data_IF_748809191112
#
_entry.id   IF_748809191112
#
_cell.length_a   1.000
_cell.length_b   1.000
_cell.length_c   1.000
_cell.angle_alpha   90.00
_cell.angle_beta   90.00
_cell.angle_gamma   90.00
#
_symmetry.space_group_name_H-M   'P 1'
#
loop_
_entity.id
_entity.type
_entity.pdbx_description
1 polymer ?
#
# COMPACT_ATOMS: atom_id res chain seq x y z
N UNK A 1 8.30 -0.26 9.14
CA UNK A 1 7.76 1.00 8.28
C UNK A 1 6.54 0.14 7.86
N UNK A 2 5.83 0.58 7.61
CA UNK A 2 4.18 0.53 7.44
C UNK A 2 3.79 0.73 6.11
N UNK A 3 3.64 -0.13 5.23
CA UNK A 3 2.96 0.32 3.55
C UNK A 3 1.47 0.26 3.28
N UNK A 4 1.35 1.72 2.77
CA UNK A 4 -0.21 1.49 2.26
C UNK A 4 0.36 1.40 0.31
N UNK A 5 -0.89 0.92 0.09
CA UNK A 5 -0.86 0.20 -1.29
C UNK A 5 -2.26 0.89 -1.65
N UNK A 6 -2.03 2.02 -2.95
CA UNK A 6 -3.28 2.50 -3.79
C UNK A 6 -3.16 2.04 -4.83
N UNK A 7 -3.94 0.84 -5.34
CA UNK A 7 -3.79 0.24 -6.82
C UNK A 7 -3.28 -0.95 -6.14
N UNK A 8 -4.76 -2.30 -6.13
CA UNK A 8 -4.40 -3.37 -5.67
C UNK A 8 -4.33 -4.51 -7.29
N UNK A 9 -4.37 -3.70 -8.72
CA UNK A 9 -4.09 -4.81 -9.74
C UNK A 9 -2.75 -5.62 -9.51
N UNK A 10 -2.19 -6.09 -11.10
CA UNK A 10 -1.04 -7.12 -10.60
C UNK A 10 0.36 -6.02 -10.20
N UNK A 11 0.77 -5.16 -10.19
CA UNK A 11 1.90 -4.25 -10.01
C UNK A 11 1.34 -4.03 -8.38
N UNK A 12 0.77 -3.85 -8.05
CA UNK A 12 0.25 -4.01 -6.47
C UNK A 12 0.13 -5.13 -5.33
N UNK A 13 -0.30 -6.09 -6.40
CA UNK A 13 0.18 -7.66 -5.42
C UNK A 13 1.44 -8.15 -5.59
N UNK A 14 2.50 -7.87 -6.48
CA UNK A 14 3.40 -8.12 -6.67
C UNK A 14 4.28 -7.02 -5.88
N UNK A 15 4.22 -5.83 -5.15
CA UNK A 15 4.75 -5.08 -4.38
C UNK A 15 4.55 -5.56 -3.09
N UNK A 16 3.41 -6.20 -2.96
CA UNK A 16 2.49 -6.91 -1.21
C UNK A 16 3.32 -8.43 -1.27
N UNK A 17 3.68 -8.75 -2.26
CA UNK A 17 4.55 -9.89 -2.34
C UNK A 17 5.94 -9.85 -1.63
N UNK A 18 6.38 -8.91 -1.97
CA UNK A 18 8.14 -8.39 -1.90
C UNK A 18 8.14 -7.63 -0.52
N UNK A 19 6.79 -6.86 -0.41
CA UNK A 19 6.96 -6.48 1.27
C UNK A 19 6.70 -8.06 2.04
N UNK A 20 6.97 -8.86 1.94
CA UNK A 20 6.69 -10.11 2.60
C UNK A 20 7.70 -11.05 2.63
N UNK A 21 8.69 -10.47 1.75
CA UNK A 21 9.48 -11.36 1.77
C UNK A 21 10.89 -11.00 2.93
N UNK A 22 10.63 -10.30 3.84
CA UNK A 22 11.95 -9.64 4.75
C UNK A 22 11.93 -11.18 5.67
N UNK A 23 11.10 -11.96 5.77
CA UNK A 23 10.91 -13.04 6.66
C UNK A 23 12.22 -14.34 6.71
N UNK A 24 12.79 -14.33 5.13
CA UNK A 24 13.25 -14.92 4.86
C UNK A 24 14.42 -14.32 4.84
N UNK A 25 15.03 -12.85 4.99
CA UNK A 25 16.77 -12.65 5.45
C UNK A 25 16.65 -12.36 6.78
N UNK A 26 18.43 -12.81 6.70
CA UNK A 26 18.59 -13.07 7.90
C UNK A 26 19.42 -11.67 8.25
N UNK A 27 19.32 -10.73 9.46
CA UNK A 27 20.06 -9.62 9.68
C UNK A 27 19.03 -8.52 9.02
N UNK A 28 17.98 -8.23 8.54
CA UNK A 28 17.55 -7.15 7.68
C UNK A 28 16.99 -6.33 9.02
N UNK A 29 17.33 -4.85 8.72
CA UNK A 29 17.38 -3.44 9.69
C UNK A 29 16.29 -3.18 9.55
N UNK A 30 15.91 -2.95 8.17
CA UNK A 30 14.30 -2.88 7.87
C UNK A 30 12.76 -3.73 7.92
N UNK A 31 12.08 -3.56 8.33
CA UNK A 31 10.59 -4.94 8.13
C UNK A 31 9.85 -4.00 7.59
N UNK A 32 8.89 -4.01 6.43
CA UNK A 32 8.15 -3.70 5.88
C UNK A 32 7.01 -4.31 6.16
N UNK A 33 5.72 -3.32 6.09
CA UNK A 33 4.87 -4.46 6.60
C UNK A 33 3.45 -3.68 5.76
N UNK A 34 2.93 -4.45 5.13
CA UNK A 34 1.66 -4.18 4.46
C UNK A 34 0.51 -3.98 5.11
N UNK A 35 0.13 -2.93 5.61
CA UNK A 35 -1.03 -2.31 6.96
C UNK A 35 -2.32 -1.89 5.64
N UNK A 36 -2.12 -1.59 4.90
CA UNK A 36 -3.58 -1.25 3.95
C UNK A 36 -3.36 -0.82 2.17
N UNK A 37 -4.42 -0.88 1.82
CA UNK A 37 -4.47 -1.14 0.82
C UNK A 37 -5.72 -0.37 0.11
N UNK A 38 -5.96 0.45 -0.67
CA UNK A 38 -6.84 1.23 -1.62
C UNK A 38 -7.22 0.69 -2.98
N UNK A 39 -8.50 0.28 -3.14
CA UNK A 39 -8.61 -0.09 -4.51
C UNK A 39 -10.00 -0.09 -5.02
N UNK A 40 -10.49 0.50 -6.20
CA UNK A 40 -12.03 0.64 -6.56
C UNK A 40 -13.05 -0.67 -6.50
N UNK A 41 -12.12 -1.89 -6.81
CA UNK A 41 -12.35 -3.18 -7.30
C UNK A 41 -12.55 -3.71 -6.17
N UNK A 42 -13.73 -4.36 -6.00
CA UNK A 42 -13.95 -4.70 -4.34
C UNK A 42 -13.01 -6.53 -4.73
N UNK A 43 -13.32 -6.85 -6.20
CA UNK A 43 -12.82 -8.23 -6.32
C UNK A 43 -11.18 -8.28 -5.37
N UNK A 44 -10.47 -7.39 -5.74
CA UNK A 44 -8.71 -6.82 -5.37
C UNK A 44 -8.59 -6.42 -4.39
N UNK A 45 -9.61 -5.79 -3.53
CA UNK A 45 -9.74 -5.60 -2.21
C UNK A 45 -9.68 -7.26 -1.24
N UNK A 46 -10.95 -7.83 -1.54
CA UNK A 46 -10.93 -9.29 -1.17
C UNK A 46 -9.57 -10.10 -1.16
N UNK A 47 -8.92 -9.91 -2.18
CA UNK A 47 -7.41 -10.93 -2.44
C UNK A 47 -6.70 -10.20 -1.25
N UNK A 48 -6.83 -8.94 -0.68
CA UNK A 48 -5.74 -8.59 0.31
C UNK A 48 -6.46 -9.40 1.64
N UNK A 49 -7.47 -9.25 1.56
CA UNK A 49 -7.82 -10.19 2.84
C UNK A 49 -7.11 -10.87 3.60
N UNK A 50 -6.55 -11.80 2.38
CA UNK A 50 -5.76 -12.91 2.90
C UNK A 50 -4.24 -12.29 3.35
N UNK A 51 -3.89 -11.49 3.57
CA UNK A 51 -2.46 -10.88 3.89
C UNK A 51 -2.97 -10.68 5.56
N UNK A 52 -2.27 -11.30 6.49
CA UNK A 52 -2.55 -11.33 7.96
C UNK A 52 -2.20 -9.81 8.36
N UNK A 53 -1.26 -8.62 7.70
CA UNK A 53 -0.93 -7.23 8.44
C UNK A 53 -1.78 -6.41 7.89
N UNK A 54 -2.46 -6.69 6.92
CA UNK A 54 -3.55 -5.79 6.22
C UNK A 54 -4.65 -5.25 7.43
N UNK A 55 -4.82 -4.38 7.79
CA UNK A 55 -5.54 -3.51 8.75
C UNK A 55 -6.80 -2.84 7.82
N UNK A 56 -6.67 -2.46 6.85
CA UNK A 56 -7.55 -1.58 6.08
C UNK A 56 -7.83 -1.92 5.10
N UNK A 57 -8.83 -1.61 4.29
CA UNK A 57 -9.63 -2.07 2.90
C UNK A 57 -10.32 -0.99 2.47
N UNK A 58 -9.89 -0.32 2.21
CA UNK A 58 -10.94 1.09 1.43
C UNK A 58 -10.85 1.46 -0.44
N UNK A 59 -12.02 1.90 -0.68
CA UNK A 59 -12.24 2.67 -1.99
C UNK A 59 -11.74 3.81 -2.02
N UNK A 60 -11.29 4.11 -1.19
CA UNK A 60 -11.13 5.98 -0.76
C UNK A 60 -9.90 6.01 -0.42
N UNK A 61 -8.98 6.35 -1.22
CA UNK A 61 -7.26 6.61 -1.17
C UNK A 61 -7.26 7.92 -0.01
N UNK A 62 -8.38 8.80 0.06
CA UNK A 62 -7.97 9.65 1.11
C UNK A 62 -8.35 9.13 2.45
N UNK A 63 -9.02 7.97 2.95
CA UNK A 63 -8.64 7.30 4.22
C UNK A 63 -7.77 6.74 4.51
N UNK A 64 -7.32 5.89 3.50
CA UNK A 64 -5.82 5.46 3.65
C UNK A 64 -4.92 6.64 4.10
N UNK A 65 -4.86 7.21 3.28
CA UNK A 65 -3.72 8.55 3.22
C UNK A 65 -4.10 9.53 4.82
N UNK A 66 -4.89 9.30 5.44
CA UNK A 66 -5.62 9.61 6.77
C UNK A 66 -5.36 8.79 7.93
N UNK A 67 -4.82 7.82 7.77
CA UNK A 67 -4.59 6.29 8.56
C UNK A 67 -3.04 6.48 9.05
N UNK A 68 -3.32 6.26 10.42
CA UNK A 68 -1.87 6.53 11.14
C UNK A 68 -1.06 5.26 11.21
N UNK A 69 -1.60 4.15 10.56
CA UNK A 69 -0.47 2.83 10.14
C UNK A 69 0.07 2.66 8.94
N UNK A 70 0.07 3.43 8.51
CA UNK A 70 0.95 3.97 7.01
C UNK A 70 1.96 4.87 6.93
N UNK A 71 3.09 4.74 6.89
CA UNK A 71 4.21 5.74 6.69
C UNK A 71 4.65 5.97 5.11
N UNK A 72 4.41 4.89 4.60
CA UNK A 72 4.92 5.12 3.26
C UNK A 72 3.56 4.34 2.44
N UNK A 73 3.67 5.18 1.05
CA UNK A 73 2.43 4.69 0.10
C UNK A 73 3.35 4.52 -1.11
N UNK A 74 2.71 3.34 -2.02
CA UNK A 74 3.00 2.70 -3.12
C UNK A 74 1.66 2.90 -4.00
N UNK A 75 1.99 3.59 -4.81
CA UNK A 75 0.78 3.76 -5.99
C UNK A 75 1.24 3.26 -7.36
N UNK A 76 0.54 2.42 -7.34
CA UNK A 76 0.17 1.70 -8.85
C UNK A 76 -1.08 1.62 -9.64
N UNK A 77 -1.33 2.58 -9.79
CA UNK A 77 -2.55 3.11 -10.81
C UNK A 77 -2.10 3.67 -11.97
N UNK A 78 -3.18 3.81 -13.10
CA UNK A 78 -2.35 4.35 -14.54
C UNK A 78 -1.79 5.31 -14.15
N UNK A 79 -1.13 5.87 -15.37
CA UNK A 79 -0.08 6.93 -15.60
C UNK A 79 -0.60 8.18 -15.12
N UNK A 80 -1.76 8.10 -15.54
CA UNK A 80 -2.35 9.71 -15.79
C UNK A 80 -3.37 10.07 -14.58
N UNK A 81 -3.35 9.04 -13.47
CA UNK A 81 -3.66 9.20 -12.11
C UNK A 81 -2.04 9.57 -11.34
N UNK A 82 -0.98 9.23 -11.48
CA UNK A 82 -0.22 9.42 -10.42
C UNK A 82 0.09 10.49 -10.69
N UNK A 83 0.07 11.73 -11.01
CA UNK A 83 0.61 13.29 -10.53
C UNK A 83 -0.37 13.66 -9.17
N UNK A 84 -1.63 13.37 -9.57
CA UNK A 84 -2.57 13.90 -8.41
C UNK A 84 -2.60 13.23 -7.46
N UNK A 85 -2.42 11.98 -7.07
CA UNK A 85 -2.09 11.00 -6.43
C UNK A 85 -0.08 10.86 -5.33
N UNK A 86 0.64 11.41 -6.08
CA UNK A 86 1.67 11.37 -5.46
C UNK A 86 1.37 13.20 -4.81
N UNK A 87 0.53 13.97 -5.30
CA UNK A 87 0.52 15.00 -4.60
C UNK A 87 -0.38 15.14 -3.57
N UNK A 88 -1.14 14.01 -3.35
CA UNK A 88 -2.34 14.14 -2.51
C UNK A 88 -0.91 13.25 -1.19
N UNK A 89 -0.51 12.33 -1.51
CA UNK A 89 0.17 11.04 -0.68
C UNK A 89 1.39 12.45 -0.18
N UNK A 90 1.95 13.26 -0.87
CA UNK A 90 3.25 13.91 0.04
C UNK A 90 2.22 15.29 0.68
N UNK A 91 1.35 15.79 0.34
CA UNK A 91 0.23 16.43 1.37
C UNK A 91 -0.02 16.07 2.69
N UNK A 92 -0.42 14.80 2.68
CA UNK A 92 -0.39 14.17 3.86
C UNK A 92 0.53 13.45 4.56
N UNK A 93 1.91 13.79 4.69
CA UNK A 93 3.10 13.70 5.13
C UNK A 93 3.52 12.33 5.02
N UNK A 94 3.34 11.71 4.14
CA UNK A 94 3.61 10.27 3.61
C UNK A 94 4.63 10.29 2.96
N UNK A 95 5.65 9.47 3.17
CA UNK A 95 6.40 9.23 1.89
C UNK A 95 6.07 8.36 0.80
N UNK A 96 6.63 8.61 -0.29
CA UNK A 96 6.36 8.06 -1.45
C UNK A 96 7.15 7.02 -2.10
N UNK A 97 6.56 5.91 -2.67
CA UNK A 97 7.89 4.94 -3.31
C UNK A 97 7.63 4.68 -4.47
#
# INVERSE_FOLDING_TARGET
MRVGIIGGGLMGREAASCFGRWFVLQNFPVRAKLTAVCDLREDLLEWFGQVPTVQLRTKDHAELLASENVDVVYVAVPHHLHEKLYCDVLAAGKDLL
#
